data_IF_536569917085
#
_entry.id   IF_536569917085
#
_cell.length_a   1.000
_cell.length_b   1.000
_cell.length_c   1.000
_cell.angle_alpha   90.00
_cell.angle_beta   90.00
_cell.angle_gamma   90.00
#
_symmetry.space_group_name_H-M   'P 1'
#
loop_
_entity.id
_entity.type
_entity.pdbx_description
1 polymer ?
#
# COMPACT_ATOMS: atom_id res chain seq x y z
N UNK A 1 -15.47 7.47 -16.02
CA UNK A 1 -14.37 7.68 -15.71
C UNK A 1 -14.12 8.09 -13.61
N UNK A 2 -14.59 9.19 -13.32
CA UNK A 2 -14.60 9.47 -12.54
C UNK A 2 -14.85 8.18 -11.35
N UNK A 3 -15.72 7.60 -11.29
CA UNK A 3 -16.22 6.68 -10.42
C UNK A 3 -15.03 6.00 -10.07
N UNK A 4 -14.20 5.30 -11.21
CA UNK A 4 -13.22 4.42 -11.23
C UNK A 4 -12.12 4.77 -10.50
N UNK A 5 -11.33 6.34 -10.24
CA UNK A 5 -10.72 6.64 -9.75
C UNK A 5 -11.36 7.12 -8.27
N UNK A 6 -12.73 7.52 -7.81
CA UNK A 6 -12.93 7.32 -6.48
C UNK A 6 -13.01 5.94 -5.97
N UNK A 7 -13.57 4.63 -6.71
CA UNK A 7 -13.38 3.40 -6.27
C UNK A 7 -11.73 2.75 -5.89
N UNK A 8 -11.13 3.24 -7.10
CA UNK A 8 -9.49 3.32 -6.66
C UNK A 8 -8.53 3.69 -5.74
N UNK A 9 -9.07 4.96 -5.09
CA UNK A 9 -9.19 5.65 -3.79
C UNK A 9 -9.18 5.52 -2.67
N UNK A 10 -10.76 4.81 -2.95
CA UNK A 10 -11.22 4.22 -1.31
C UNK A 10 -10.61 2.57 -1.11
N UNK A 11 -10.30 1.95 -1.64
CA UNK A 11 -9.93 0.69 -1.88
C UNK A 11 -8.11 0.74 -0.95
N UNK A 12 -7.62 1.69 -1.53
CA UNK A 12 -5.91 1.90 -0.76
C UNK A 12 -6.70 2.71 0.74
N UNK A 13 -7.41 3.42 1.18
CA UNK A 13 -7.23 4.17 2.40
C UNK A 13 -8.20 2.95 3.29
N UNK A 14 -8.88 1.96 2.66
CA UNK A 14 -9.75 0.17 3.60
C UNK A 14 -8.42 -0.35 3.46
N UNK A 15 -7.53 -0.60 2.37
CA UNK A 15 -6.92 -1.74 2.75
C UNK A 15 -5.85 -1.36 3.84
N UNK A 16 -5.09 0.18 4.02
CA UNK A 16 -3.67 0.73 4.95
C UNK A 16 -4.55 1.21 5.77
N UNK A 17 -5.93 0.95 6.28
CA UNK A 17 -6.37 1.48 7.53
C UNK A 17 -5.90 3.03 7.68
N UNK A 18 -5.80 3.81 6.52
CA UNK A 18 -5.00 5.16 6.83
C UNK A 18 -6.25 6.27 6.24
N UNK A 19 -7.24 6.94 6.82
CA UNK A 19 -7.94 7.45 5.98
C UNK A 19 -7.52 8.67 5.72
N UNK A 20 -7.70 9.61 4.26
CA UNK A 20 -6.74 10.81 4.08
C UNK A 20 -5.61 10.91 2.75
N UNK A 21 -4.58 9.55 3.16
CA UNK A 21 -3.98 9.65 2.48
C UNK A 21 -4.02 9.58 0.67
N UNK A 22 -5.48 9.12 0.46
CA UNK A 22 -6.23 9.73 -1.20
C UNK A 22 -6.22 11.12 -0.97
N UNK A 23 -6.48 11.80 -0.49
CA UNK A 23 -6.79 13.25 -0.28
C UNK A 23 -5.33 14.08 -0.55
N UNK A 24 -4.65 13.39 0.50
CA UNK A 24 -3.16 14.07 0.75
C UNK A 24 -2.28 14.06 -1.09
N UNK A 25 -2.58 12.88 -1.77
CA UNK A 25 -2.22 12.69 -3.09
C UNK A 25 -2.51 13.08 -3.79
N UNK A 26 -4.05 13.45 -3.70
CA UNK A 26 -4.52 14.23 -5.38
C UNK A 26 -4.02 15.31 -4.85
N UNK A 27 -4.22 16.04 -3.69
CA UNK A 27 -3.99 17.37 -3.55
C UNK A 27 -2.60 17.97 -3.72
N UNK A 28 -1.41 17.28 -2.95
CA UNK A 28 0.07 17.10 -4.10
C UNK A 28 -0.23 17.15 -5.70
N UNK A 29 -0.53 15.96 -6.24
CA UNK A 29 -0.90 16.35 -7.69
C UNK A 29 -1.51 17.57 -7.96
N UNK A 30 -2.64 17.67 -7.41
CA UNK A 30 -2.79 19.39 -7.40
C UNK A 30 -2.02 20.52 -7.50
N UNK A 31 -1.32 20.69 -6.71
CA UNK A 31 -0.31 21.81 -6.27
C UNK A 31 0.52 21.65 -6.95
N UNK A 32 1.37 20.05 -7.77
CA UNK A 32 2.58 20.02 -8.09
C UNK A 32 3.30 19.88 -7.07
N UNK A 33 3.35 19.38 -6.38
CA UNK A 33 3.73 19.49 -4.68
C UNK A 33 4.32 17.28 -5.28
N UNK A 34 5.92 17.35 -6.34
CA UNK A 34 6.53 16.22 -6.78
C UNK A 34 6.70 15.52 -5.18
N UNK A 35 8.02 16.81 -4.43
CA UNK A 35 8.07 15.94 -3.08
C UNK A 35 7.08 15.29 -2.22
N UNK A 36 6.10 15.90 -2.34
CA UNK A 36 4.84 14.97 -0.91
C UNK A 36 4.30 13.94 -2.28
N UNK A 37 4.00 13.95 -3.37
CA UNK A 37 3.63 12.74 -3.58
C UNK A 37 4.54 11.48 -4.07
N UNK A 38 5.73 12.06 -4.02
CA UNK A 38 6.80 11.33 -4.15
C UNK A 38 7.15 10.46 -2.39
N UNK A 39 6.85 11.42 -1.24
CA UNK A 39 6.61 10.77 0.05
C UNK A 39 5.82 9.77 0.39
N UNK A 40 4.64 10.10 0.24
CA UNK A 40 3.54 9.02 0.31
C UNK A 40 3.67 8.04 -0.74
N UNK A 41 4.18 7.72 -1.74
CA UNK A 41 4.47 6.74 -3.02
C UNK A 41 5.52 6.15 -2.34
N UNK A 42 6.60 6.29 -1.56
CA UNK A 42 7.89 5.82 -1.36
C UNK A 42 7.49 5.37 0.36
N UNK A 43 6.55 5.93 0.89
CA UNK A 43 5.64 5.45 2.36
C UNK A 43 4.92 4.16 2.25
N UNK A 44 4.08 4.05 1.33
CA UNK A 44 3.19 3.22 0.49
C UNK A 44 4.36 2.33 0.16
N UNK A 45 5.16 2.38 -0.37
CA UNK A 45 6.28 1.46 -1.20
C UNK A 45 6.84 0.31 0.60
N UNK A 46 7.27 1.60 1.29
CA UNK A 46 7.64 0.66 2.21
C UNK A 46 6.78 -0.39 3.17
N UNK A 47 5.67 0.44 3.32
CA UNK A 47 4.70 -0.53 3.94
C UNK A 47 4.06 -1.32 3.04
N UNK A 48 4.42 -1.69 2.07
CA UNK A 48 3.84 -2.60 0.97
C UNK A 48 5.33 -3.61 1.33
N UNK A 49 6.22 -3.63 1.53
CA UNK A 49 7.37 -4.59 1.49
C UNK A 49 7.61 -4.95 3.04
N UNK A 50 7.33 -4.17 4.26
CA UNK A 50 6.98 -4.75 5.14
C UNK A 50 5.63 -5.67 5.67
N UNK A 51 4.95 -5.61 4.94
CA UNK A 51 3.66 -6.03 4.91
C UNK A 51 3.94 -7.70 4.46
N UNK A 52 4.42 -7.34 3.01
CA UNK A 52 4.98 -8.43 2.31
C UNK A 52 5.82 -9.54 3.15
N UNK A 53 6.72 -9.08 3.91
CA UNK A 53 8.13 -9.36 4.66
C UNK A 53 7.55 -10.23 6.00
N UNK A 54 6.14 -9.39 6.24
CA UNK A 54 5.70 -10.11 7.64
C UNK A 54 4.55 -11.14 7.23
N UNK A 55 4.28 -11.25 5.90
CA UNK A 55 3.24 -12.35 5.27
C UNK A 55 4.37 -13.38 5.22
N UNK A 56 5.45 -13.16 4.87
CA UNK A 56 6.67 -14.40 4.09
C UNK A 56 6.96 -15.20 5.46
N UNK A 57 7.18 -14.04 7.11
CA UNK A 57 7.76 -14.76 8.02
C UNK A 57 6.33 -15.69 8.91
N UNK A 58 4.85 -15.03 8.77
CA UNK A 58 4.15 -15.28 9.06
C UNK A 58 3.72 -16.95 8.64
N UNK A 59 3.81 -17.01 7.37
CA UNK A 59 4.12 -18.22 6.45
C UNK A 59 4.92 -19.43 6.63
N UNK A 60 6.23 -18.87 7.18
CA UNK A 60 7.12 -19.41 7.27
C UNK A 60 6.90 -19.75 9.10
N UNK A 61 6.24 -19.49 9.45
CA UNK A 61 6.31 -19.83 11.13
C UNK A 61 5.12 -21.27 10.88
N UNK A 62 3.85 -20.42 10.06
CA UNK A 62 2.52 -21.58 10.65
C UNK A 62 2.87 -22.70 9.28
N UNK A 63 3.52 -22.31 8.03
CA UNK A 63 3.93 -23.49 7.45
C UNK A 63 5.19 -24.39 7.72
N UNK A 64 5.07 -25.35 8.02
CA UNK A 64 6.29 -26.48 7.94
C UNK A 64 6.28 -26.89 6.87
N UNK A 65 5.40 -27.02 5.74
CA UNK A 65 5.28 -28.11 4.68
C UNK A 65 5.69 -27.35 3.62
N UNK A 66 6.07 -26.17 3.32
CA UNK A 66 6.80 -25.58 1.75
C UNK A 66 8.29 -26.20 2.18
N UNK A 67 8.38 -27.35 2.53
CA UNK A 67 10.09 -27.95 3.00
C UNK A 67 9.91 -29.21 2.23
N UNK A 68 9.15 -29.66 1.78
CA UNK A 68 8.57 -31.54 1.50
C UNK A 68 8.30 -31.31 -0.06
N UNK A 69 8.69 -30.76 -0.71
CA UNK A 69 8.85 -31.46 -2.44
C UNK A 69 10.07 -30.82 -3.40
N UNK A 70 10.46 -32.10 -2.41
CA UNK A 70 11.94 -32.34 -3.73
C UNK A 70 11.23 -32.41 -5.12
#
# INVERSE_FOLDING_TARGET
NLVVMINAAVIIEVIFAWPGIGRLLYEGIFQRDFPLVQGIVMEAGIMIVLINLMIDILYAYIDPRIRLTR
#
